data_IF_341431869595
#
_entry.id   IF_341431869595
#
_cell.length_a   1.000
_cell.length_b   1.000
_cell.length_c   1.000
_cell.angle_alpha   90.00
_cell.angle_beta   90.00
_cell.angle_gamma   90.00
#
_symmetry.space_group_name_H-M   'P 1'
#
loop_
_entity.id
_entity.type
_entity.pdbx_description
1 polymer ?
#
# COMPACT_ATOMS: atom_id res chain seq x y z
N UNK A 1 52.06 -12.79 -3.30
CA UNK A 1 51.75 -13.16 -1.71
C UNK A 1 51.36 -12.03 -1.53
N UNK A 2 50.24 -12.11 -1.14
CA UNK A 2 49.33 -13.06 -0.39
C UNK A 2 47.96 -13.70 -1.20
N UNK A 3 47.38 -14.68 -0.72
CA UNK A 3 46.32 -15.47 -1.72
C UNK A 3 44.99 -14.30 -1.22
N UNK A 4 44.69 -14.06 -2.25
CA UNK A 4 42.83 -13.84 -1.67
C UNK A 4 42.41 -15.22 -2.40
N UNK A 5 41.92 -15.52 -1.25
CA UNK A 5 41.12 -16.81 -1.19
C UNK A 5 39.66 -16.41 -1.53
N UNK A 6 39.83 -16.87 -3.09
CA UNK A 6 39.13 -16.85 -4.27
C UNK A 6 38.36 -17.91 -3.91
N UNK A 7 36.72 -17.69 -3.36
CA UNK A 7 35.66 -18.90 -2.74
C UNK A 7 35.03 -19.13 -4.11
N UNK A 8 35.13 -20.56 -4.57
CA UNK A 8 34.98 -20.77 -6.05
C UNK A 8 33.49 -20.97 -6.47
N UNK A 9 32.67 -20.18 -6.75
CA UNK A 9 31.47 -20.34 -6.94
C UNK A 9 31.29 -20.57 -8.70
N UNK A 10 30.52 -21.68 -8.82
CA UNK A 10 30.71 -21.99 -10.41
C UNK A 10 28.96 -21.79 -11.35
N UNK A 11 29.34 -21.34 -12.32
CA UNK A 11 27.93 -21.01 -13.29
C UNK A 11 27.19 -22.40 -13.57
N UNK A 12 25.81 -22.42 -13.25
CA UNK A 12 25.11 -23.38 -13.52
C UNK A 12 24.28 -23.43 -14.90
N UNK A 13 24.43 -23.96 -16.29
CA UNK A 13 23.88 -23.27 -17.49
C UNK A 13 22.92 -24.48 -17.69
N UNK A 14 21.65 -24.46 -17.75
CA UNK A 14 20.64 -25.20 -18.32
C UNK A 14 19.89 -24.84 -19.14
N UNK A 15 19.93 -25.67 -20.33
CA UNK A 15 19.35 -25.91 -21.74
C UNK A 15 18.10 -26.68 -22.33
N UNK A 16 16.89 -25.90 -21.74
CA UNK A 16 15.79 -26.72 -21.67
C UNK A 16 15.16 -27.70 -23.18
N UNK A 17 14.66 -28.35 -23.46
CA UNK A 17 14.63 -28.94 -24.81
C UNK A 17 13.06 -28.65 -25.02
N UNK A 18 12.20 -28.69 -26.38
CA UNK A 18 10.56 -27.97 -26.90
C UNK A 18 9.94 -28.95 -25.63
N UNK A 19 9.93 -30.13 -25.36
CA UNK A 19 8.72 -30.62 -25.02
C UNK A 19 8.54 -30.85 -23.18
N UNK A 20 9.37 -29.64 -22.37
CA UNK A 20 8.78 -29.16 -21.37
C UNK A 20 9.13 -27.93 -21.19
N UNK A 21 8.58 -27.39 -21.94
CA UNK A 21 8.57 -26.12 -22.26
C UNK A 21 7.79 -24.68 -21.35
N UNK A 22 6.54 -25.39 -21.83
CA UNK A 22 5.63 -24.42 -20.70
C UNK A 22 5.18 -25.17 -19.09
N UNK A 23 5.22 -25.95 -19.41
CA UNK A 23 4.97 -27.00 -18.15
C UNK A 23 6.03 -25.95 -17.13
N UNK A 24 7.47 -26.34 -17.11
CA UNK A 24 8.43 -26.25 -16.38
C UNK A 24 8.23 -24.47 -16.10
N UNK A 25 7.97 -23.40 -17.16
CA UNK A 25 8.31 -22.20 -16.89
C UNK A 25 7.12 -21.69 -16.33
N UNK A 26 5.94 -22.48 -16.62
CA UNK A 26 4.60 -22.11 -15.79
C UNK A 26 4.55 -21.99 -14.13
N UNK A 27 5.64 -23.15 -13.75
CA UNK A 27 5.89 -23.45 -12.91
C UNK A 27 6.95 -22.33 -12.41
N UNK A 28 8.07 -22.50 -12.91
CA UNK A 28 8.59 -21.29 -12.70
C UNK A 28 8.75 -19.70 -12.43
N UNK A 29 7.15 -19.34 -13.34
CA UNK A 29 6.72 -18.18 -13.34
C UNK A 29 6.32 -17.73 -12.02
N UNK A 30 5.42 -18.83 -11.50
CA UNK A 30 4.20 -18.99 -10.43
C UNK A 30 5.09 -19.22 -8.90
N UNK A 31 6.69 -20.19 -9.32
CA UNK A 31 7.27 -19.93 -7.52
C UNK A 31 8.36 -20.08 -7.70
N UNK A 32 8.98 -19.88 -6.73
CA UNK A 32 10.77 -19.68 -6.63
C UNK A 32 11.42 -21.44 -6.62
N UNK A 33 10.99 -22.17 -7.29
CA UNK A 33 12.19 -23.08 -6.85
C UNK A 33 12.04 -23.93 -8.08
N UNK A 34 12.42 -24.86 -8.55
CA UNK A 34 12.74 -25.82 -9.75
C UNK A 34 12.42 -27.03 -9.31
N UNK A 35 11.18 -27.54 -10.16
CA UNK A 35 10.61 -29.22 -9.62
C UNK A 35 11.29 -30.00 -11.12
N UNK A 36 11.86 -31.17 -10.62
CA UNK A 36 12.16 -31.48 -12.15
C UNK A 36 11.68 -33.44 -11.93
N UNK A 37 10.56 -33.55 -13.14
CA UNK A 37 10.16 -34.81 -13.13
C UNK A 37 11.14 -36.13 -14.04
N UNK A 38 11.32 -36.81 -13.39
CA UNK A 38 12.28 -38.04 -13.39
C UNK A 38 12.93 -38.51 -14.66
N UNK A 39 12.30 -38.08 -15.83
CA UNK A 39 12.48 -38.14 -17.30
C UNK A 39 13.59 -37.11 -18.03
N UNK A 40 13.96 -36.29 -16.72
CA UNK A 40 14.94 -35.28 -17.34
C UNK A 40 16.82 -35.48 -16.30
N UNK A 41 17.13 -36.58 -16.52
CA UNK A 41 18.27 -37.56 -16.00
C UNK A 41 19.33 -36.28 -16.53
N UNK A 42 19.29 -35.95 -17.59
CA UNK A 42 20.56 -34.47 -17.16
C UNK A 42 20.27 -33.04 -17.21
N UNK A 43 19.29 -33.00 -16.72
CA UNK A 43 19.09 -31.30 -16.23
C UNK A 43 19.45 -31.78 -14.78
N UNK A 44 18.55 -32.78 -14.33
CA UNK A 44 18.68 -33.12 -12.72
C UNK A 44 20.24 -33.23 -12.14
N UNK A 45 20.97 -34.41 -12.75
CA UNK A 45 22.74 -34.53 -13.01
C UNK A 45 23.29 -32.69 -12.43
N UNK A 46 22.99 -32.00 -13.36
CA UNK A 46 23.46 -30.82 -13.20
C UNK A 46 23.27 -29.96 -12.26
N UNK A 47 21.55 -29.58 -12.01
CA UNK A 47 21.05 -28.93 -11.07
C UNK A 47 21.67 -29.65 -9.82
N UNK A 48 21.88 -31.08 -8.93
CA UNK A 48 21.91 -31.66 -8.15
C UNK A 48 23.58 -31.16 -7.79
N UNK A 49 24.75 -30.36 -8.93
CA UNK A 49 25.83 -29.82 -8.44
C UNK A 49 25.82 -28.72 -8.02
N UNK A 50 25.08 -27.70 -8.43
CA UNK A 50 25.11 -26.85 -7.88
C UNK A 50 24.83 -26.10 -6.15
N UNK A 51 25.21 -25.45 -5.93
CA UNK A 51 25.73 -24.96 -4.31
C UNK A 51 25.21 -23.33 -4.13
N UNK A 52 24.91 -23.71 -2.99
CA UNK A 52 24.26 -22.24 -2.41
C UNK A 52 25.32 -21.29 -2.70
N UNK A 53 24.69 -20.01 -3.41
CA UNK A 53 25.55 -19.13 -3.82
C UNK A 53 25.88 -19.13 -5.20
N UNK A 54 25.24 -20.21 -5.98
CA UNK A 54 26.02 -20.37 -7.58
C UNK A 54 24.47 -19.57 -8.06
N UNK A 55 25.58 -19.24 -9.33
CA UNK A 55 24.44 -18.56 -9.96
C UNK A 55 23.35 -19.16 -11.25
N UNK A 56 22.58 -19.47 -11.10
CA UNK A 56 21.77 -19.98 -11.80
C UNK A 56 21.04 -19.09 -13.47
N UNK A 57 21.52 -19.72 -14.20
CA UNK A 57 20.65 -19.00 -15.98
C UNK A 57 20.01 -20.27 -16.75
N UNK A 58 18.64 -19.86 -16.64
CA UNK A 58 17.96 -20.50 -17.36
C UNK A 58 17.70 -19.93 -18.77
N UNK A 59 17.79 -20.90 -19.85
CA UNK A 59 17.92 -20.35 -21.41
C UNK A 59 17.10 -21.02 -22.08
N UNK A 60 15.90 -20.52 -23.23
CA UNK A 60 15.34 -21.65 -23.77
C UNK A 60 16.00 -21.10 -25.42
N UNK A 61 16.63 -22.20 -26.57
CA UNK A 61 17.24 -21.68 -27.40
C UNK A 61 18.62 -20.73 -26.79
N UNK A 62 18.08 -19.62 -27.80
CA UNK A 62 18.88 -18.53 -27.91
C UNK A 62 18.65 -17.31 -26.68
N UNK A 63 16.92 -17.42 -26.12
CA UNK A 63 16.47 -16.28 -25.47
C UNK A 63 16.79 -16.49 -23.62
N UNK A 64 17.44 -15.45 -22.73
CA UNK A 64 17.42 -16.01 -21.28
C UNK A 64 16.05 -15.74 -21.09
N UNK A 65 16.10 -16.75 -20.04
CA UNK A 65 14.47 -16.87 -19.51
C UNK A 65 14.36 -15.94 -17.99
N UNK A 66 15.42 -16.83 -17.30
CA UNK A 66 15.83 -16.10 -16.14
C UNK A 66 16.96 -16.20 -15.80
N UNK A 67 17.68 -15.38 -14.44
CA UNK A 67 18.34 -15.69 -14.04
C UNK A 67 17.89 -15.47 -12.11
N UNK A 68 18.66 -16.20 -11.34
CA UNK A 68 18.47 -16.30 -9.93
C UNK A 68 19.67 -16.67 -9.40
N UNK A 69 19.88 -16.44 -8.22
CA UNK A 69 21.20 -17.38 -7.16
C UNK A 69 20.11 -18.55 -6.80
N UNK A 70 21.10 -19.14 -6.55
CA UNK A 70 20.88 -20.90 -5.78
C UNK A 70 20.98 -20.60 -4.23
N UNK A 71 20.01 -20.47 -3.47
CA UNK A 71 19.29 -20.13 -2.25
C UNK A 71 19.65 -21.48 -1.28
N UNK A 72 19.21 -22.44 -2.23
CA UNK A 72 19.17 -23.93 -1.43
C UNK A 72 19.24 -25.07 -2.60
N UNK A 73 19.95 -25.35 -2.45
CA UNK A 73 19.75 -27.21 -3.10
C UNK A 73 19.34 -28.22 -2.46
N UNK A 74 17.98 -28.69 -2.53
CA UNK A 74 18.02 -30.25 -2.17
C UNK A 74 18.35 -31.76 -2.49
N UNK A 75 18.44 -31.06 -3.85
CA UNK A 75 18.56 -32.36 -4.83
C UNK A 75 19.86 -33.37 -4.36
N UNK A 76 20.94 -31.92 -3.98
CA UNK A 76 22.07 -32.66 -3.65
C UNK A 76 22.91 -33.79 -2.92
N UNK A 77 21.57 -33.89 -2.28
CA UNK A 77 21.63 -34.62 -0.82
C UNK A 77 21.30 -36.32 -0.98
N UNK A 78 20.16 -36.25 -1.72
CA UNK A 78 19.75 -37.44 -2.32
C UNK A 78 18.81 -37.56 -3.24
N UNK A 79 18.70 -36.95 -4.37
CA UNK A 79 18.09 -37.15 -5.66
C UNK A 79 16.35 -37.39 -5.71
N UNK A 80 15.54 -37.21 -4.50
CA UNK A 80 14.65 -37.30 -4.37
C UNK A 80 13.41 -36.75 -5.63
N UNK A 81 12.83 -37.25 -6.52
CA UNK A 81 11.91 -36.24 -6.94
C UNK A 81 10.82 -35.44 -6.32
N UNK A 82 10.61 -35.36 -4.79
CA UNK A 82 9.98 -34.09 -4.31
C UNK A 82 11.08 -33.20 -4.09
N UNK A 83 12.45 -33.31 -4.26
CA UNK A 83 13.31 -32.44 -3.78
C UNK A 83 13.68 -31.25 -4.86
N UNK A 84 14.06 -29.90 -4.59
CA UNK A 84 14.02 -28.63 -5.44
C UNK A 84 14.95 -27.94 -5.25
N UNK A 85 15.39 -26.91 -6.36
CA UNK A 85 16.84 -26.11 -6.27
C UNK A 85 15.80 -25.13 -6.17
N UNK A 86 16.00 -24.50 -4.91
CA UNK A 86 15.60 -23.29 -4.38
C UNK A 86 16.27 -21.75 -5.17
N UNK A 87 15.77 -20.88 -5.71
CA UNK A 87 16.19 -19.87 -6.53
C UNK A 87 15.95 -18.19 -6.04
N UNK A 88 16.34 -17.76 -5.44
CA UNK A 88 15.83 -16.37 -5.50
C UNK A 88 16.47 -15.30 -7.25
N UNK A 89 15.17 -15.94 -7.34
CA UNK A 89 15.29 -14.80 -9.06
C UNK A 89 15.52 -13.87 -9.17
N UNK A 90 16.04 -12.88 -9.95
CA UNK A 90 16.59 -11.53 -10.24
C UNK A 90 15.94 -11.15 -11.05
N UNK A 91 15.77 -11.48 -11.98
CA UNK A 91 14.86 -11.20 -12.83
C UNK A 91 13.91 -11.94 -13.80
N UNK A 92 12.66 -11.81 -14.23
CA UNK A 92 11.91 -13.51 -14.58
C UNK A 92 11.59 -13.09 -15.87
N UNK A 93 11.81 -12.04 -16.51
CA UNK A 93 12.11 -11.95 -18.38
C UNK A 93 13.01 -10.77 -18.34
N UNK A 94 14.51 -11.32 -18.70
CA UNK A 94 15.60 -10.33 -19.15
C UNK A 94 15.51 -9.33 -20.29
N UNK A 95 14.95 -8.72 -20.82
CA UNK A 95 14.53 -8.60 -22.53
C UNK A 95 16.14 -7.92 -22.55
N UNK A 96 16.66 -7.28 -21.79
CA UNK A 96 18.21 -6.34 -21.49
C UNK A 96 19.25 -7.38 -21.45
N UNK A 97 19.74 -8.46 -21.03
CA UNK A 97 20.45 -9.07 -21.10
C UNK A 97 20.92 -9.76 -22.18
N UNK A 98 21.88 -9.15 -22.36
CA UNK A 98 22.10 -8.72 -23.61
C UNK A 98 22.26 -9.99 -24.76
N UNK A 99 22.14 -9.61 -26.45
CA UNK A 99 21.66 -10.40 -27.05
C UNK A 99 23.28 -11.23 -27.85
N UNK A 100 24.20 -10.71 -27.18
CA UNK A 100 25.56 -11.30 -27.30
C UNK A 100 26.07 -12.13 -26.30
N UNK A 101 25.56 -12.80 -26.01
CA UNK A 101 25.85 -14.17 -24.75
C UNK A 101 25.75 -15.41 -26.09
N UNK A 102 26.24 -15.43 -27.31
CA UNK A 102 26.64 -16.61 -27.96
C UNK A 102 27.27 -17.96 -27.13
N UNK A 103 27.49 -19.23 -27.41
CA UNK A 103 27.35 -20.31 -26.78
C UNK A 103 28.82 -20.44 -26.66
N UNK A 104 29.21 -20.76 -26.12
CA UNK A 104 30.30 -21.97 -25.43
C UNK A 104 31.43 -21.89 -24.98
N UNK A 105 31.51 -21.39 -23.72
CA UNK A 105 32.26 -21.38 -22.22
C UNK A 105 31.58 -21.13 -20.94
N UNK A 106 32.29 -22.08 -20.20
CA UNK A 106 31.84 -21.86 -19.14
C UNK A 106 32.93 -20.70 -18.46
N UNK A 107 31.63 -19.73 -18.14
CA UNK A 107 32.18 -18.69 -17.03
C UNK A 107 32.60 -18.71 -15.76
N UNK A 108 33.86 -19.18 -15.76
CA UNK A 108 34.17 -18.46 -14.02
C UNK A 108 34.50 -17.41 -13.95
N UNK A 109 33.47 -16.92 -13.48
CA UNK A 109 33.36 -15.09 -13.06
C UNK A 109 34.06 -14.63 -14.47
N UNK A 110 33.67 -14.03 -15.51
CA UNK A 110 33.91 -13.17 -16.45
C UNK A 110 33.58 -11.78 -16.05
N UNK A 111 34.21 -10.62 -16.01
CA UNK A 111 34.29 -8.96 -15.81
C UNK A 111 33.13 -8.75 -16.54
N UNK A 112 32.60 -9.16 -17.92
CA UNK A 112 31.82 -9.17 -18.55
C UNK A 112 30.01 -9.16 -17.77
N UNK A 113 29.67 -10.19 -16.99
CA UNK A 113 28.83 -10.50 -16.42
C UNK A 113 28.93 -9.74 -15.32
N UNK A 114 30.26 -9.04 -14.19
CA UNK A 114 29.75 -7.87 -13.31
C UNK A 114 29.48 -6.36 -14.11
N UNK A 115 30.21 -6.22 -15.27
CA UNK A 115 30.28 -4.89 -16.11
C UNK A 115 28.29 -4.84 -16.71
N UNK A 116 27.98 -6.03 -16.78
CA UNK A 116 26.42 -6.48 -17.01
C UNK A 116 25.63 -5.96 -16.02
N UNK A 117 26.04 -6.53 -14.96
CA UNK A 117 24.85 -6.13 -13.66
C UNK A 117 25.31 -4.85 -13.14
N UNK A 118 26.61 -4.19 -12.62
CA UNK A 118 26.76 -2.91 -11.83
C UNK A 118 26.07 -2.11 -12.63
N UNK A 119 25.45 -2.24 -13.82
CA UNK A 119 24.43 -1.16 -14.26
C UNK A 119 23.18 -1.71 -14.52
N UNK A 120 22.43 -2.16 -13.30
CA UNK A 120 20.97 -2.60 -12.83
C UNK A 120 21.08 -2.30 -11.40
N UNK A 121 19.80 -1.60 -11.17
CA UNK A 121 19.80 -1.56 -9.29
C UNK A 121 19.45 -2.89 -9.08
N UNK A 122 19.42 -4.16 -9.59
CA UNK A 122 19.86 -5.32 -9.09
C UNK A 122 20.85 -5.79 -8.67
N UNK A 123 21.93 -5.01 -8.70
CA UNK A 123 23.10 -5.63 -8.22
C UNK A 123 23.35 -5.00 -7.35
N UNK A 124 23.32 -4.02 -6.52
CA UNK A 124 23.39 -3.91 -4.54
C UNK A 124 23.10 -5.15 -3.71
N UNK A 125 21.37 -5.58 -4.25
CA UNK A 125 20.56 -6.66 -3.61
C UNK A 125 21.38 -7.61 -3.87
N UNK A 126 21.76 -8.26 -5.04
CA UNK A 126 22.54 -9.57 -5.11
C UNK A 126 23.95 -9.23 -4.37
N UNK A 127 24.68 -8.54 -4.47
CA UNK A 127 25.85 -8.03 -3.69
C UNK A 127 25.92 -8.53 -2.15
N UNK A 128 24.64 -7.72 -1.59
CA UNK A 128 24.60 -7.95 -0.18
C UNK A 128 24.12 -9.38 0.47
N UNK A 129 23.09 -9.95 -0.14
CA UNK A 129 22.94 -11.40 -0.21
C UNK A 129 24.14 -12.27 -0.45
N UNK A 130 24.79 -11.84 -1.29
CA UNK A 130 25.96 -13.05 -1.79
C UNK A 130 27.43 -12.39 -0.52
N UNK A 131 27.42 -11.36 0.00
CA UNK A 131 28.52 -10.81 1.34
C UNK A 131 27.95 -11.76 2.23
N UNK A 132 26.89 -11.41 2.92
CA UNK A 132 25.81 -12.38 3.86
C UNK A 132 26.19 -13.58 3.97
N UNK A 133 26.02 -14.04 2.88
CA UNK A 133 25.84 -15.61 2.42
C UNK A 133 27.61 -16.23 2.89
N UNK A 134 28.20 -15.48 1.98
CA UNK A 134 29.51 -15.44 2.09
C UNK A 134 30.61 -15.64 3.60
N UNK A 135 30.33 -15.09 4.48
CA UNK A 135 31.02 -14.54 5.67
C UNK A 135 30.76 -15.50 6.30
N UNK A 136 30.24 -16.54 6.51
CA UNK A 136 30.67 -17.35 7.06
C UNK A 136 30.07 -17.30 8.61
N UNK A 137 29.87 -16.44 9.25
CA UNK A 137 28.92 -16.53 10.35
C UNK A 137 27.54 -16.43 10.44
N UNK A 138 27.36 -17.33 9.58
CA UNK A 138 25.51 -17.81 10.13
C UNK A 138 25.11 -18.55 10.44
N UNK A 139 26.03 -19.46 11.94
CA UNK A 139 25.50 -20.18 12.90
C UNK A 139 24.79 -19.08 14.31
N UNK A 140 25.18 -17.94 13.86
CA UNK A 140 24.19 -16.70 15.19
C UNK A 140 22.70 -17.43 14.36
N UNK A 141 21.97 -17.96 15.44
CA UNK A 141 20.72 -17.97 15.36
C UNK A 141 19.79 -16.79 14.70
N UNK A 142 19.72 -17.15 13.30
CA UNK A 142 18.67 -16.80 12.53
C UNK A 142 17.40 -17.43 12.95
N UNK A 143 16.75 -17.61 14.06
CA UNK A 143 15.85 -18.18 14.54
C UNK A 143 14.74 -16.56 14.32
N UNK A 144 13.83 -16.70 13.71
CA UNK A 144 13.12 -15.72 13.15
C UNK A 144 12.50 -14.55 14.65
N UNK A 145 12.61 -13.40 14.57
CA UNK A 145 12.11 -12.97 15.88
C UNK A 145 10.83 -12.71 15.66
N UNK A 146 10.33 -13.88 16.38
CA UNK A 146 9.52 -14.01 17.62
C UNK A 146 9.16 -12.81 18.87
N UNK A 147 9.48 -11.97 18.34
CA UNK A 147 9.04 -10.79 19.33
C UNK A 147 7.85 -10.82 19.12
N UNK A 148 6.59 -11.05 19.88
CA UNK A 148 5.39 -11.20 19.70
C UNK A 148 4.63 -9.80 19.03
N UNK A 149 4.34 -10.04 18.00
CA UNK A 149 4.11 -8.70 17.36
C UNK A 149 2.62 -8.60 17.98
N UNK A 150 2.70 -7.18 18.58
CA UNK A 150 1.65 -6.62 19.39
C UNK A 150 0.68 -6.60 18.64
N UNK A 151 0.81 -6.04 17.28
CA UNK A 151 -0.48 -4.98 16.47
C UNK A 151 -1.52 -6.06 16.02
N UNK A 152 -2.76 -6.06 16.02
CA UNK A 152 -3.81 -6.63 15.58
C UNK A 152 -3.80 -7.25 14.26
N UNK A 153 -4.03 -8.57 13.82
CA UNK A 153 -4.30 -9.51 12.57
C UNK A 153 -5.00 -8.37 11.41
N UNK A 154 -6.04 -7.64 11.94
CA UNK A 154 -7.04 -6.58 11.13
C UNK A 154 -7.46 -5.33 12.30
N UNK A 155 -7.02 -4.26 11.71
CA UNK A 155 -7.10 -3.35 11.89
C UNK A 155 -7.82 -1.78 11.04
N UNK A 156 -9.16 -1.67 11.47
CA UNK A 156 -9.46 -0.21 10.95
C UNK A 156 -8.94 1.10 11.08
N UNK A 157 -7.85 2.13 10.79
CA UNK A 157 -7.65 3.20 10.80
C UNK A 157 -8.70 4.53 10.59
N UNK A 158 -9.92 4.41 11.10
CA UNK A 158 -10.89 5.90 10.96
C UNK A 158 -10.95 6.69 11.14
N UNK A 159 -11.62 8.12 11.01
CA UNK A 159 -12.09 9.39 11.60
C UNK A 159 -11.94 10.13 10.43
N UNK A 160 -12.34 11.56 10.76
CA UNK A 160 -12.58 12.83 10.17
C UNK A 160 -11.21 12.70 8.59
N UNK A 161 -11.68 13.94 7.74
CA UNK A 161 -10.41 13.54 6.49
C UNK A 161 -9.51 14.33 7.18
N UNK A 162 -8.08 14.16 6.47
CA UNK A 162 -7.11 15.21 7.01
C UNK A 162 -6.29 14.09 8.44
N UNK A 163 -6.55 13.35 8.61
CA UNK A 163 -6.17 13.62 10.19
C UNK A 163 -4.62 12.52 9.77
N UNK A 164 -4.16 11.72 8.53
CA UNK A 164 -3.03 11.41 8.44
C UNK A 164 -3.19 9.31 8.58
N UNK A 165 -4.09 9.27 8.14
CA UNK A 165 -5.07 7.81 8.23
C UNK A 165 -4.14 6.91 7.30
N UNK A 166 -4.09 7.32 5.81
CA UNK A 166 -3.32 6.72 4.77
C UNK A 166 -1.49 6.70 5.27
N UNK A 167 -1.25 7.65 5.68
CA UNK A 167 0.30 7.62 6.22
C UNK A 167 0.36 6.60 7.37
N UNK A 168 -0.24 7.08 7.98
CA UNK A 168 -0.05 5.65 9.21
C UNK A 168 -0.46 4.45 9.00
N UNK A 169 -1.14 3.78 8.09
CA UNK A 169 -0.90 2.79 7.28
C UNK A 169 -0.23 2.00 6.93
N UNK A 170 0.92 3.20 6.26
CA UNK A 170 1.91 2.88 5.24
C UNK A 170 2.87 2.79 6.69
N UNK A 171 2.79 3.52 7.31
CA UNK A 171 4.29 3.40 7.95
C UNK A 171 4.02 1.99 9.45
N UNK A 172 2.27 1.63 9.89
CA UNK A 172 2.38 0.47 10.28
C UNK A 172 3.09 -0.93 9.92
N UNK A 173 2.39 -0.69 8.22
CA UNK A 173 2.29 -1.57 7.28
C UNK A 173 4.07 -2.23 7.01
N UNK A 174 4.70 -1.20 7.45
CA UNK A 174 6.37 -1.28 7.20
C UNK A 174 6.80 -1.77 8.40
N UNK A 175 6.41 -1.28 10.26
CA UNK A 175 6.79 -1.71 11.01
C UNK A 175 6.36 -3.41 11.27
N UNK A 176 5.47 -3.66 10.53
CA UNK A 176 5.00 -4.63 10.81
C UNK A 176 5.59 -5.95 9.85
N UNK A 177 5.96 -5.47 8.43
CA UNK A 177 6.79 -6.25 8.14
C UNK A 177 8.55 -6.22 8.49
N UNK A 178 8.42 -5.27 9.01
CA UNK A 178 10.17 -5.72 9.86
C UNK A 178 10.32 -6.09 11.63
N UNK A 179 8.76 -6.40 11.97
CA UNK A 179 8.90 -6.33 13.46
C UNK A 179 9.73 -5.51 14.11
N UNK A 180 9.55 -4.21 13.95
CA UNK A 180 10.34 -2.95 14.72
C UNK A 180 9.61 -1.99 14.62
N UNK A 181 9.68 -1.05 16.03
CA UNK A 181 9.04 0.12 16.18
C UNK A 181 9.56 1.16 15.24
N UNK A 182 10.48 1.29 15.30
CA UNK A 182 11.13 2.57 14.55
C UNK A 182 12.24 2.05 13.35
N UNK A 183 10.88 1.84 12.24
CA UNK A 183 11.59 1.55 10.63
C UNK A 183 11.95 2.84 9.47
N UNK A 184 12.93 2.99 9.47
CA UNK A 184 13.28 4.02 8.21
C UNK A 184 13.05 3.52 6.99
N UNK A 185 12.70 2.15 6.44
CA UNK A 185 12.96 1.79 5.45
C UNK A 185 11.62 2.28 4.94
N UNK A 186 11.67 2.90 3.25
CA UNK A 186 10.66 2.98 2.18
C UNK A 186 9.40 1.85 1.90
N UNK A 187 8.89 2.33 2.60
CA UNK A 187 7.17 1.48 2.03
C UNK A 187 7.67 0.59 0.75
N UNK A 188 8.26 1.63 -0.67
CA UNK A 188 8.13 0.74 -1.66
C UNK A 188 9.36 -0.55 -2.43
N UNK A 189 10.08 -0.88 -1.31
CA UNK A 189 10.60 -1.38 -1.10
C UNK A 189 9.89 -3.03 -0.80
N UNK A 190 8.94 -2.94 0.09
CA UNK A 190 8.05 -4.00 0.34
C UNK A 190 6.90 -4.64 -0.62
N UNK A 191 6.15 -2.79 -1.42
CA UNK A 191 5.52 -2.71 -2.45
C UNK A 191 6.03 -4.22 -3.42
N UNK A 192 7.28 -3.63 -4.07
CA UNK A 192 8.16 -4.68 -5.26
C UNK A 192 8.04 -5.40 -4.71
N UNK A 193 9.01 -6.34 -3.53
CA UNK A 193 8.74 -7.32 -3.29
C UNK A 193 7.45 -8.15 -2.81
N UNK A 194 6.27 -7.38 -2.90
CA UNK A 194 5.33 -8.33 -2.43
C UNK A 194 4.68 -8.63 -1.17
N UNK A 195 5.56 -7.85 -0.14
CA UNK A 195 4.97 -8.26 1.49
C UNK A 195 4.02 -7.42 1.54
N UNK A 196 4.12 -6.38 0.87
CA UNK A 196 2.82 -4.88 1.22
C UNK A 196 2.31 -5.29 -0.01
N UNK A 197 1.13 -4.74 -0.39
CA UNK A 197 0.02 -4.53 -1.34
C UNK A 197 -0.83 -3.39 -0.80
N UNK A 198 -0.98 -2.43 -1.64
CA UNK A 198 -2.11 -1.33 -0.95
C UNK A 198 -2.87 -1.25 -2.12
N UNK A 199 -4.85 -1.78 -1.66
CA UNK A 199 -5.67 -1.33 -2.81
C UNK A 199 -6.29 -0.23 -2.04
N UNK A 200 -7.23 0.58 -3.08
CA UNK A 200 -8.65 1.48 -2.76
C UNK A 200 -9.81 0.74 -3.14
N UNK A 201 -10.76 0.61 -1.98
CA UNK A 201 -12.10 0.04 -2.63
C UNK A 201 -12.66 1.56 -3.21
N UNK A 202 -13.52 0.86 -4.18
CA UNK A 202 -14.72 1.92 -4.82
C UNK A 202 -16.13 0.99 -5.23
N UNK A 203 -16.80 1.81 -5.69
CA UNK A 203 -18.29 1.10 -5.52
C UNK A 203 -18.19 -0.08 -6.75
N UNK A 204 -17.31 -0.14 -7.78
CA UNK A 204 -17.43 -1.41 -8.44
C UNK A 204 -16.34 -2.12 -8.22
N UNK A 205 -15.71 -2.50 -6.74
CA UNK A 205 -14.58 -2.99 -6.23
C UNK A 205 -15.67 -4.45 -6.06
N UNK A 206 -14.87 -5.95 -6.37
CA UNK A 206 -15.64 -7.03 -6.59
C UNK A 206 -14.97 -7.97 -6.20
N UNK A 207 -15.43 -9.05 -5.79
CA UNK A 207 -15.28 -10.51 -5.48
C UNK A 207 -14.02 -11.01 -6.54
N UNK A 208 -13.95 -10.75 -7.59
CA UNK A 208 -13.63 -11.33 -8.87
C UNK A 208 -12.12 -10.65 -8.95
N UNK A 209 -11.86 -9.35 -8.95
CA UNK A 209 -10.74 -8.78 -8.39
C UNK A 209 -10.14 -8.88 -6.97
N UNK A 210 -10.73 -9.11 -5.81
CA UNK A 210 -10.02 -9.26 -4.73
C UNK A 210 -9.86 -10.98 -4.21
N UNK A 211 -10.57 -11.85 -4.83
CA UNK A 211 -10.38 -13.15 -4.44
C UNK A 211 -10.08 -13.69 -5.65
N UNK A 212 -11.10 -14.17 -6.52
CA UNK A 212 -10.61 -14.80 -8.12
C UNK A 212 -12.14 -14.33 -8.60
N UNK A 213 -11.70 -14.23 -10.16
CA UNK A 213 -12.71 -14.30 -11.48
C UNK A 213 -12.50 -14.90 -12.71
N UNK A 214 -13.67 -14.80 -13.48
CA UNK A 214 -13.02 -15.02 -14.61
C UNK A 214 -12.67 -13.98 -15.69
N UNK A 215 -11.44 -13.81 -16.52
CA UNK A 215 -11.70 -12.81 -17.54
C UNK A 215 -11.09 -13.13 -18.58
N UNK A 216 -11.99 -12.60 -19.42
CA UNK A 216 -12.19 -13.05 -21.26
C UNK A 216 -10.40 -12.97 -21.26
N UNK A 217 -9.81 -13.74 -22.62
CA UNK A 217 -8.64 -13.74 -22.97
C UNK A 217 -8.81 -13.72 -24.49
N UNK A 218 -8.32 -13.49 -25.41
CA UNK A 218 -8.48 -13.20 -26.74
C UNK A 218 -7.19 -14.81 -27.16
N UNK A 219 -7.46 -16.14 -27.31
CA UNK A 219 -6.94 -16.77 -28.23
C UNK A 219 -6.04 -15.88 -29.09
N UNK A 220 -5.23 -15.55 -29.59
CA UNK A 220 -4.23 -15.06 -30.71
C UNK A 220 -4.53 -15.98 -31.83
N UNK A 221 -4.25 -17.38 -31.80
CA UNK A 221 -4.17 -18.40 -32.58
C UNK A 221 -5.28 -18.12 -33.77
N UNK A 222 -6.53 -18.49 -33.04
CA UNK A 222 -7.48 -18.88 -33.17
C UNK A 222 -8.97 -17.72 -33.37
N UNK A 223 -8.58 -16.27 -33.01
CA UNK A 223 -9.23 -15.26 -32.40
C UNK A 223 -10.82 -15.47 -31.73
N UNK A 224 -10.85 -17.03 -31.02
CA UNK A 224 -11.67 -16.98 -30.38
C UNK A 224 -11.42 -16.65 -28.68
N UNK A 225 -12.49 -16.28 -27.81
CA UNK A 225 -12.56 -15.81 -26.84
C UNK A 225 -12.20 -16.72 -25.76
N UNK A 226 -11.82 -17.19 -24.48
CA UNK A 226 -11.28 -17.77 -23.59
C UNK A 226 -11.77 -16.95 -22.61
N UNK A 227 -12.23 -18.04 -21.16
CA UNK A 227 -12.24 -17.55 -19.87
C UNK A 227 -11.12 -18.27 -19.31
N UNK A 228 -10.34 -17.23 -18.75
CA UNK A 228 -8.97 -17.78 -17.86
C UNK A 228 -9.20 -17.38 -16.27
N UNK A 229 -9.10 -17.92 -15.40
CA UNK A 229 -9.13 -17.69 -13.70
C UNK A 229 -8.09 -16.90 -14.06
N UNK A 230 -8.66 -15.37 -12.99
CA UNK A 230 -7.40 -14.29 -12.99
C UNK A 230 -7.85 -14.71 -11.50
N UNK A 231 -6.15 -14.81 -10.35
CA UNK A 231 -6.05 -14.73 -8.87
C UNK A 231 -6.34 -13.43 -8.73
N UNK A 232 -7.02 -12.72 -7.36
CA UNK A 232 -7.25 -11.19 -6.64
C UNK A 232 -6.07 -11.57 -5.97
N UNK A 233 -6.04 -9.79 -5.55
CA UNK A 233 -5.22 -9.61 -4.91
C UNK A 233 -4.77 -10.04 -3.16
N UNK A 234 -6.25 -10.16 -2.93
CA UNK A 234 -5.94 -10.96 -1.21
C UNK A 234 -5.69 -12.44 -1.87
N UNK A 235 -6.47 -13.19 -2.27
CA UNK A 235 -6.02 -15.04 -2.57
C UNK A 235 -4.28 -15.22 -2.89
N UNK A 236 -4.13 -13.93 -3.65
CA UNK A 236 -2.74 -13.90 -4.13
C UNK A 236 -1.61 -13.64 -2.86
N UNK A 237 -1.90 -12.70 -2.09
CA UNK A 237 -1.35 -12.46 -1.11
C UNK A 237 -1.24 -13.92 -0.15
N UNK A 238 -2.29 -14.14 0.15
CA UNK A 238 -2.73 -15.53 0.83
C UNK A 238 -1.83 -16.50 0.44
N UNK A 239 -1.52 -16.86 -1.00
CA UNK A 239 -0.38 -18.13 -1.14
C UNK A 239 0.72 -17.75 -0.60
N UNK A 240 1.27 -16.41 -1.00
CA UNK A 240 2.62 -15.74 -0.79
C UNK A 240 2.52 -15.96 0.62
N UNK A 241 2.23 -15.27 1.67
CA UNK A 241 1.89 -15.29 3.02
C UNK A 241 1.57 -16.71 3.57
N UNK A 242 1.54 -18.12 2.71
CA UNK A 242 1.58 -19.21 3.35
C UNK A 242 2.95 -19.94 2.61
N UNK A 243 3.46 -19.35 1.94
CA UNK A 243 4.44 -19.84 1.22
C UNK A 243 6.36 -19.79 2.36
N UNK A 244 5.84 -18.59 2.75
CA UNK A 244 6.50 -17.57 3.61
C UNK A 244 6.07 -17.37 5.00
N UNK A 245 6.36 -18.23 5.63
CA UNK A 245 5.41 -18.15 7.29
C UNK A 245 6.06 -17.52 7.77
N UNK A 246 7.38 -17.55 7.78
CA UNK A 246 8.73 -16.74 8.87
C UNK A 246 8.43 -14.75 8.50
N UNK A 247 7.42 -14.93 7.48
CA UNK A 247 8.01 -13.29 6.97
C UNK A 247 6.42 -12.77 7.17
N UNK A 248 6.46 -11.67 7.42
CA UNK A 248 4.91 -10.71 7.61
C UNK A 248 4.74 -10.34 6.36
N UNK A 249 3.26 -10.41 5.87
CA UNK A 249 2.51 -9.98 4.96
C UNK A 249 1.59 -9.34 5.26
N UNK A 250 1.23 -7.39 4.37
CA UNK A 250 -0.08 -6.66 4.91
C UNK A 250 -0.73 -6.70 3.76
N UNK A 251 -2.19 -6.36 3.73
CA UNK A 251 -2.61 -5.72 2.62
C UNK A 251 -3.55 -4.45 3.39
N UNK A 252 -3.00 -3.65 2.82
CA UNK A 252 -3.46 -1.83 2.54
C UNK A 252 -4.71 -2.18 2.13
N UNK A 253 -6.20 -1.75 2.65
CA UNK A 253 -7.38 -1.47 2.11
C UNK A 253 -8.05 -0.18 2.29
N UNK A 254 -7.30 0.94 1.29
CA UNK A 254 -7.91 2.06 1.93
C UNK A 254 -9.42 2.65 1.49
N UNK A 255 -9.94 3.32 1.74
CA UNK A 255 -11.61 3.91 1.72
C UNK A 255 -12.43 2.49 1.46
N UNK A 256 -12.13 1.54 2.67
CA UNK A 256 -12.56 -0.23 3.23
C UNK A 256 -13.92 0.01 2.63
N UNK A 257 -14.55 1.76 3.26
CA UNK A 257 -16.30 1.30 3.65
C UNK A 257 -17.01 1.92 2.04
N UNK A 258 -16.10 2.13 0.98
CA UNK A 258 -16.55 2.53 -0.62
C UNK A 258 -17.16 1.43 -1.22
N UNK A 259 -16.68 0.47 -0.71
CA UNK A 259 -17.03 -0.96 -1.28
C UNK A 259 -18.20 -1.75 -0.77
N UNK A 260 -18.93 -2.81 -0.90
CA UNK A 260 -19.59 -3.73 -0.71
C UNK A 260 -18.90 -4.80 -0.29
N UNK A 261 -18.50 -4.54 1.28
CA UNK A 261 -17.16 -5.45 2.26
C UNK A 261 -17.78 -7.11 2.18
N UNK A 262 -18.85 -6.98 2.44
CA UNK A 262 -19.84 -8.78 2.44
C UNK A 262 -19.41 -9.21 1.25
N UNK A 263 -19.72 -8.26 -0.08
CA UNK A 263 -19.64 -9.19 -1.44
C UNK A 263 -18.23 -9.72 -1.73
N UNK A 264 -17.37 -8.34 -1.72
CA UNK A 264 -15.72 -8.22 -1.39
C UNK A 264 -15.46 -9.99 -0.94
N UNK A 265 -15.51 -9.64 -0.06
CA UNK A 265 -14.69 -10.97 0.73
C UNK A 265 -15.57 -12.01 0.52
N UNK A 266 -16.97 -12.01 0.56
CA UNK A 266 -18.21 -13.45 0.14
C UNK A 266 -17.20 -14.20 1.23
N UNK A 267 -16.84 -15.94 1.02
CA UNK A 267 -16.70 -16.82 2.10
C UNK A 267 -15.52 -16.57 3.30
N UNK A 268 -14.64 -15.96 2.98
CA UNK A 268 -13.29 -15.50 3.28
C UNK A 268 -13.61 -14.45 4.83
N UNK A 269 -14.44 -13.76 4.56
CA UNK A 269 -15.25 -12.61 5.53
C UNK A 269 -15.25 -13.16 7.15
N UNK A 270 -15.16 -14.72 7.28
CA UNK A 270 -15.50 -15.39 8.41
C UNK A 270 -13.81 -16.38 8.59
N UNK A 271 -13.05 -16.31 7.58
CA UNK A 271 -11.92 -16.95 7.56
C UNK A 271 -10.24 -15.81 8.33
N UNK A 272 -10.89 -14.32 8.15
CA UNK A 272 -10.00 -13.08 8.64
C UNK A 272 -9.87 -13.59 9.65
N UNK A 273 -10.57 -13.92 10.54
CA UNK A 273 -11.04 -13.88 12.11
C UNK A 273 -9.61 -14.63 12.77
N UNK A 274 -9.08 -14.27 13.71
CA UNK A 274 -7.67 -14.65 14.41
C UNK A 274 -7.95 -16.35 15.07
N UNK A 275 -9.26 -16.94 15.20
CA UNK A 275 -9.19 -18.06 15.90
C UNK A 275 -9.21 -18.94 14.23
N UNK A 276 -9.39 -18.83 13.57
CA UNK A 276 -9.57 -19.66 12.18
C UNK A 276 -8.56 -19.34 10.63
N UNK A 277 -8.09 -18.18 11.34
CA UNK A 277 -6.92 -18.10 9.87
C UNK A 277 -5.88 -19.46 10.48
N UNK A 278 -4.84 -20.28 9.00
CA UNK A 278 -4.41 -21.50 9.26
C UNK A 278 -5.32 -22.27 9.66
N UNK A 279 -6.18 -22.65 9.90
CA UNK A 279 -7.47 -23.85 10.73
C UNK A 279 -8.36 -24.05 10.04
N UNK A 280 -8.60 -23.29 9.65
CA UNK A 280 -10.18 -23.49 8.68
C UNK A 280 -10.17 -23.07 7.31
N UNK A 281 -10.63 -23.85 6.52
CA UNK A 281 -10.55 -23.38 4.88
C UNK A 281 -12.27 -22.85 4.41
N UNK A 282 -11.71 -21.98 3.52
CA UNK A 282 -13.26 -22.29 2.00
C UNK A 282 -13.28 -22.46 0.99
N UNK A 283 -13.92 -23.32 0.46
CA UNK A 283 -14.21 -23.98 -1.35
C UNK A 283 -14.90 -22.62 -1.89
N UNK A 284 -13.27 -21.99 -2.34
CA UNK A 284 -13.77 -21.08 -3.94
C UNK A 284 -14.54 -21.33 -4.65
N UNK A 285 -15.67 -20.46 -5.26
CA UNK A 285 -16.52 -21.16 -6.43
C UNK A 285 -16.03 -21.09 -7.67
N UNK A 286 -15.43 -20.46 -8.18
CA UNK A 286 -14.65 -20.36 -9.76
C UNK A 286 -13.46 -21.61 -9.96
N UNK A 287 -12.35 -21.25 -9.07
CA UNK A 287 -11.89 -22.57 -8.74
C UNK A 287 -12.11 -24.15 -8.02
N UNK A 288 -13.28 -23.64 -7.43
CA UNK A 288 -13.38 -25.21 -6.49
C UNK A 288 -11.90 -25.72 -5.38
N UNK A 289 -10.90 -24.59 -5.56
CA UNK A 289 -9.85 -24.79 -4.70
C UNK A 289 -10.16 -24.36 -2.82
N UNK A 290 -9.71 -25.20 -2.20
CA UNK A 290 -10.04 -24.51 -0.64
C UNK A 290 -9.01 -23.34 -0.10
N UNK A 291 -9.00 -22.22 0.26
CA UNK A 291 -8.42 -21.62 0.20
C UNK A 291 -7.88 -21.20 1.96
N UNK A 292 -7.49 -20.75 2.45
CA UNK A 292 -7.16 -20.61 4.13
C UNK A 292 -6.71 -19.13 4.09
N UNK A 293 -7.25 -18.45 5.03
CA UNK A 293 -6.23 -17.21 5.43
C UNK A 293 -4.98 -16.94 6.59
N UNK A 294 -3.75 -16.96 6.21
CA UNK A 294 -2.86 -17.24 6.59
C UNK A 294 -2.62 -16.16 8.12
N UNK A 295 -1.71 -17.00 9.17
CA UNK A 295 -1.57 -16.24 10.40
C UNK A 295 -0.57 -15.09 10.05
N UNK A 296 0.24 -14.88 9.18
CA UNK A 296 1.07 -13.80 9.11
C UNK A 296 1.15 -12.83 8.16
N UNK A 297 -0.62 -12.83 7.37
CA UNK A 297 -1.05 -12.21 7.00
C UNK A 297 -2.36 -10.56 7.53
N UNK A 298 -1.58 -9.63 7.65
CA UNK A 298 -2.11 -8.38 7.90
C UNK A 298 -3.01 -7.87 7.10
N UNK A 299 -4.53 -7.23 7.79
CA UNK A 299 -5.21 -6.76 6.92
C UNK A 299 -4.99 -4.86 7.86
N UNK A 300 -4.59 -3.83 6.75
CA UNK A 300 -5.19 -2.37 7.23
C UNK A 300 -5.98 -1.59 6.79
N UNK A 301 -7.10 -1.51 7.24
CA UNK A 301 -8.30 -0.65 6.31
C UNK A 301 -8.26 0.75 6.62
N UNK A 302 -8.40 1.71 5.85
CA UNK A 302 -8.59 3.18 6.28
C UNK A 302 -10.05 3.20 5.87
N UNK A 303 -10.84 4.57 6.51
CA UNK A 303 -11.93 4.73 6.77
C UNK A 303 -12.56 6.17 7.04
N UNK A 304 -12.55 6.81 5.97
CA UNK A 304 -13.41 8.12 6.26
C UNK A 304 -14.59 8.55 7.09
N UNK A 305 -14.97 8.98 7.55
CA UNK A 305 -16.20 9.34 8.59
C UNK A 305 -17.24 10.00 8.08
N UNK A 306 -16.43 11.33 7.92
CA UNK A 306 -17.44 12.59 7.18
C UNK A 306 -18.11 12.03 5.59
N UNK A 307 -17.81 10.93 4.89
CA UNK A 307 -18.75 10.99 3.50
C UNK A 307 -20.02 10.32 3.65
N UNK A 308 -20.59 11.05 3.32
CA UNK A 308 -22.08 10.66 3.27
C UNK A 308 -22.83 9.45 2.68
N UNK A 309 -21.68 8.83 0.97
CA UNK A 309 -21.95 7.91 0.16
C UNK A 309 -21.77 6.72 0.60
N UNK A 310 -20.94 6.55 1.63
CA UNK A 310 -20.48 5.33 2.59
C UNK A 310 -21.75 3.99 2.90
N UNK A 311 -21.21 2.62 2.36
CA UNK A 311 -21.90 1.82 3.41
C UNK A 311 -21.63 1.36 4.60
N UNK A 312 -22.87 1.70 5.47
CA UNK A 312 -22.68 0.96 7.11
C UNK A 312 -21.65 -0.59 7.39
N UNK A 313 -20.41 -0.08 8.06
CA UNK A 313 -19.74 -1.24 8.04
C UNK A 313 -20.64 -2.57 8.63
N UNK A 314 -20.90 -3.63 8.34
CA UNK A 314 -22.10 -4.19 9.10
C UNK A 314 -21.11 -4.64 10.26
N UNK A 315 -21.70 -5.26 11.30
CA UNK A 315 -22.03 -5.47 12.31
C UNK A 315 -20.67 -7.34 12.37
N UNK A 316 -21.14 -7.78 11.45
CA UNK A 316 -20.17 -8.74 11.17
C UNK A 316 -18.71 -8.54 11.12
N UNK A 317 -18.56 -7.15 10.25
CA UNK A 317 -17.10 -6.99 10.31
C UNK A 317 -16.69 -6.06 11.29
N UNK A 318 -17.29 -5.39 12.14
CA UNK A 318 -17.09 -4.43 13.17
C UNK A 318 -16.62 -5.28 14.21
N UNK A 319 -16.97 -6.87 14.40
CA UNK A 319 -16.34 -8.07 15.16
C UNK A 319 -15.02 -8.67 15.16
N UNK A 320 -14.40 -8.36 13.83
CA UNK A 320 -13.04 -8.97 13.50
C UNK A 320 -12.35 -8.31 12.85
N UNK A 321 -12.78 -6.15 12.79
CA UNK A 321 -11.61 -5.56 12.75
C UNK A 321 -11.06 -4.86 14.29
N UNK A 322 -10.09 -4.64 14.37
CA UNK A 322 -10.02 -3.65 15.75
C UNK A 322 -10.33 -2.10 15.10
N UNK A 323 -10.63 -1.12 15.94
CA UNK A 323 -10.99 0.13 15.30
C UNK A 323 -10.22 0.86 16.38
N UNK A 324 -9.14 1.76 15.32
CA UNK A 324 -8.49 2.55 15.73
C UNK A 324 -8.47 4.28 15.33
N UNK A 325 -9.61 4.81 16.65
CA UNK A 325 -9.58 6.45 15.90
C UNK A 325 -8.74 7.41 15.70
N UNK A 326 -8.94 8.17 14.73
CA UNK A 326 -7.72 9.20 13.94
C UNK A 326 -8.54 10.22 14.14
N UNK A 327 -8.94 11.51 15.48
CA UNK A 327 -9.25 12.20 15.36
C UNK A 327 -8.12 13.59 14.87
N UNK A 328 -8.40 14.56 14.52
CA UNK A 328 -7.67 15.91 14.44
C UNK A 328 -6.58 15.98 15.55
N UNK A 329 -5.39 16.15 15.50
CA UNK A 329 -4.22 16.78 16.62
C UNK A 329 -3.66 18.09 16.12
N UNK A 330 -4.71 19.23 16.55
CA UNK A 330 -4.31 20.26 16.57
C UNK A 330 -2.72 20.71 17.13
N UNK A 331 -2.03 19.78 17.75
CA UNK A 331 -1.02 20.00 18.58
C UNK A 331 -0.31 19.56 18.14
N UNK A 332 0.37 18.83 16.67
CA UNK A 332 1.10 17.49 16.05
C UNK A 332 1.88 18.57 15.62
N UNK A 333 3.53 18.17 15.73
CA UNK A 333 4.36 19.17 15.82
C UNK A 333 4.49 19.58 14.28
N UNK A 334 4.13 19.31 13.44
CA UNK A 334 4.08 19.58 11.94
C UNK A 334 3.42 20.86 11.62
N UNK A 335 2.23 20.94 13.25
CA UNK A 335 1.46 22.17 12.96
C UNK A 335 1.95 23.46 13.32
N UNK A 336 2.34 24.43 12.19
CA UNK A 336 3.16 25.80 12.78
C UNK A 336 2.34 26.30 14.27
N UNK A 337 3.08 26.62 15.27
CA UNK A 337 2.18 27.35 16.28
C UNK A 337 2.47 29.14 15.70
N UNK A 338 3.25 29.68 14.69
CA UNK A 338 3.08 30.69 14.69
C UNK A 338 3.92 30.86 13.32
N UNK A 339 2.54 30.93 12.06
CA UNK A 339 2.22 31.46 10.64
C UNK A 339 2.39 32.57 10.14
N UNK A 340 3.52 33.54 10.07
CA UNK A 340 2.75 35.53 10.48
C UNK A 340 2.06 36.11 11.45
N UNK A 341 2.71 35.13 12.77
CA UNK A 341 1.64 35.99 14.00
C UNK A 341 0.10 35.42 13.95
N UNK A 342 0.09 34.25 13.37
CA UNK A 342 -1.49 33.36 13.19
C UNK A 342 -0.61 31.74 13.99
N UNK A 343 -1.24 31.70 15.32
CA UNK A 343 -1.20 30.48 15.25
C UNK A 343 -2.22 29.41 15.21
N UNK A 344 -1.57 28.60 13.91
CA UNK A 344 -2.29 27.57 13.69
C UNK A 344 -2.90 26.03 14.67
N UNK A 345 -2.00 26.17 15.87
CA UNK A 345 -3.19 25.33 16.44
C UNK A 345 -3.89 25.55 17.33
N UNK A 346 -4.20 26.86 17.59
CA UNK A 346 -5.46 27.67 18.37
C UNK A 346 -6.40 27.56 17.32
N UNK A 347 -6.10 28.27 16.06
CA UNK A 347 -7.08 28.41 14.82
C UNK A 347 -7.66 27.04 14.73
N UNK A 348 -6.88 25.79 14.37
CA UNK A 348 -7.45 24.88 14.12
C UNK A 348 -8.35 24.22 15.36
N UNK A 349 -7.94 24.41 16.47
CA UNK A 349 -8.49 24.27 17.45
C UNK A 349 -10.29 25.09 17.59
N UNK A 350 -10.25 26.04 17.54
CA UNK A 350 -11.71 27.02 17.65
C UNK A 350 -12.75 26.59 16.27
N UNK A 351 -11.93 26.25 15.38
CA UNK A 351 -12.84 25.67 13.83
C UNK A 351 -12.93 24.50 14.16
N UNK A 352 -12.56 23.67 14.86
CA UNK A 352 -13.19 22.23 15.33
C UNK A 352 -13.96 22.31 16.47
N UNK A 353 -13.93 22.77 17.15
CA UNK A 353 -14.89 22.39 18.20
C UNK A 353 -16.05 23.23 17.96
N UNK A 354 -16.43 24.74 17.48
CA UNK A 354 -17.55 25.26 16.25
C UNK A 354 -17.71 24.00 15.30
N UNK A 355 -16.96 23.41 14.41
CA UNK A 355 -17.83 22.02 13.65
C UNK A 355 -17.82 21.06 14.40
N UNK A 356 -17.70 20.63 15.37
CA UNK A 356 -18.38 20.03 16.52
C UNK A 356 -19.76 20.20 17.04
N UNK A 357 -19.63 21.43 17.22
CA UNK A 357 -20.88 21.84 17.72
C UNK A 357 -22.44 22.00 16.74
N UNK A 358 -21.95 22.56 15.72
CA UNK A 358 -23.15 23.06 14.45
C UNK A 358 -23.38 21.85 13.69
N UNK A 359 -21.71 20.58 12.96
CA UNK A 359 -22.26 19.38 12.63
C UNK A 359 -22.08 18.16 13.87
N UNK A 360 -21.33 17.42 13.76
CA UNK A 360 -20.42 16.38 14.77
C UNK A 360 -19.23 16.40 14.59
N UNK A 361 -18.50 15.37 15.62
CA UNK A 361 -17.09 15.32 15.81
C UNK A 361 -16.48 14.57 14.12
N UNK A 362 -17.27 14.22 13.59
CA UNK A 362 -16.94 13.05 12.49
C UNK A 362 -16.59 14.27 11.11
N UNK A 363 -16.91 15.43 11.80
CA UNK A 363 -16.68 16.38 10.09
C UNK A 363 -15.34 17.06 10.40
N UNK A 364 -14.88 17.14 11.47
CA UNK A 364 -13.88 17.90 11.91
C UNK A 364 -12.60 18.22 10.86
N UNK A 365 -11.64 19.16 10.72
CA UNK A 365 -10.87 19.39 9.78
C UNK A 365 -9.54 18.60 10.29
N UNK A 366 -9.07 17.94 9.65
CA UNK A 366 -7.25 17.04 10.12
C UNK A 366 -6.77 18.02 9.69
N UNK A 367 -5.50 18.00 10.92
CA UNK A 367 -4.35 18.93 11.18
C UNK A 367 -3.00 18.35 9.93
N UNK A 368 -3.64 18.02 8.74
CA UNK A 368 -2.39 17.74 7.56
C UNK A 368 -2.76 18.54 6.49
N UNK A 369 -4.00 19.41 6.42
CA UNK A 369 -4.08 20.82 6.00
C UNK A 369 -3.59 21.44 5.82
N UNK A 370 -2.96 21.93 7.77
CA UNK A 370 -2.12 22.98 8.35
C UNK A 370 -0.65 22.45 8.64
N UNK A 371 -0.08 21.16 7.61
CA UNK A 371 1.01 20.96 7.30
C UNK A 371 1.53 22.05 6.31
N UNK A 372 3.29 22.16 7.04
CA UNK A 372 3.63 23.23 5.96
C UNK A 372 3.24 24.86 5.95
N UNK A 373 2.30 24.95 6.36
CA UNK A 373 2.06 26.60 5.86
C UNK A 373 2.98 27.82 7.13
N UNK A 374 4.16 28.83 6.14
CA UNK A 374 4.72 29.06 6.80
C UNK A 374 4.63 30.35 6.90
N UNK A 375 3.62 30.94 6.06
CA UNK A 375 3.46 32.41 5.83
C UNK A 375 1.75 32.82 5.57
N UNK A 376 1.58 33.87 5.38
CA UNK A 376 0.18 34.43 5.35
C UNK A 376 -0.53 34.44 3.57
N UNK A 377 0.39 33.64 2.85
CA UNK A 377 0.04 33.84 1.65
C UNK A 377 -0.22 31.84 1.51
N UNK A 378 0.34 31.19 2.44
CA UNK A 378 0.59 30.11 2.09
C UNK A 378 -1.49 29.43 3.12
N UNK A 379 -1.55 30.45 4.04
CA UNK A 379 -2.88 30.55 5.09
C UNK A 379 -4.15 31.36 3.91
N UNK A 380 -3.83 32.26 3.17
CA UNK A 380 -4.87 32.43 1.82
C UNK A 380 -4.79 31.41 0.84
N UNK A 381 -3.90 30.50 0.49
CA UNK A 381 -3.89 29.48 -0.27
C UNK A 381 -4.82 28.81 0.08
N UNK A 382 -4.39 28.32 1.17
CA UNK A 382 -4.77 26.95 2.31
C UNK A 382 -6.70 27.02 2.20
N UNK A 383 -6.62 28.46 2.62
CA UNK A 383 -8.62 28.76 2.77
C UNK A 383 -9.20 28.75 1.57
N UNK A 384 -8.84 29.90 0.78
CA UNK A 384 -9.64 29.49 -0.56
C UNK A 384 -9.53 28.36 -0.94
N UNK A 385 -8.93 27.51 -1.15
CA UNK A 385 -8.53 25.84 -2.09
C UNK A 385 -8.91 24.78 -1.27
N UNK A 386 -8.94 24.87 0.11
CA UNK A 386 -8.89 23.53 0.84
C UNK A 386 -9.94 24.00 2.17
N UNK A 387 -10.09 24.52 2.94
CA UNK A 387 -10.84 24.74 4.17
C UNK A 387 -12.31 25.21 3.18
N UNK A 388 -12.40 26.48 2.93
CA UNK A 388 -13.35 27.23 2.19
C UNK A 388 -14.04 26.09 1.44
N UNK A 389 -13.82 25.24 0.46
CA UNK A 389 -14.80 24.34 -0.31
C UNK A 389 -15.32 23.43 0.55
N UNK A 390 -14.26 22.56 1.70
CA UNK A 390 -14.55 21.61 2.16
C UNK A 390 -16.05 22.00 3.59
N UNK A 391 -16.00 23.39 4.05
CA UNK A 391 -17.13 24.01 4.84
C UNK A 391 -18.20 23.85 3.83
N UNK A 392 -17.90 24.31 2.65
CA UNK A 392 -19.06 24.61 1.73
C UNK A 392 -20.09 23.53 1.57
N UNK A 393 -19.01 22.33 1.08
CA UNK A 393 -19.39 20.77 1.13
C UNK A 393 -20.29 20.62 2.42
N UNK A 394 -19.77 20.15 3.55
CA UNK A 394 -20.07 20.16 4.98
C UNK A 394 -21.60 20.98 5.35
N UNK A 395 -21.68 22.05 4.96
CA UNK A 395 -23.04 23.03 5.74
C UNK A 395 -23.63 23.38 3.68
N UNK A 396 -23.60 22.81 3.10
CA UNK A 396 -24.37 22.90 1.81
C UNK A 396 -24.76 24.49 1.40
N UNK A 397 -23.22 24.94 1.52
CA UNK A 397 -23.68 26.45 1.08
C UNK A 397 -24.10 27.36 2.01
N UNK A 398 -24.47 26.57 3.20
CA UNK A 398 -25.16 27.95 4.46
C UNK A 398 -23.53 28.69 4.84
N UNK A 399 -24.14 29.97 4.12
CA UNK A 399 -22.76 30.78 4.78
C UNK A 399 -22.95 31.13 6.37
N UNK A 400 -23.86 31.92 6.37
CA UNK A 400 -24.54 31.66 7.86
C UNK A 400 -23.18 30.47 8.74
N UNK A 401 -23.49 29.60 8.76
CA UNK A 401 -23.22 28.19 9.50
C UNK A 401 -21.34 28.27 8.99
N UNK A 402 -20.83 28.72 8.31
CA UNK A 402 -19.64 28.81 7.48
C UNK A 402 -18.86 30.18 7.99
N UNK A 403 -19.46 30.65 8.33
CA UNK A 403 -19.13 32.44 8.95
C UNK A 403 -19.43 32.08 10.61
N UNK A 404 -20.12 31.75 10.77
CA UNK A 404 -19.99 31.22 12.43
C UNK A 404 -18.69 30.44 12.77
N UNK A 405 -18.51 29.41 11.85
CA UNK A 405 -17.35 28.29 12.24
C UNK A 405 -15.84 29.44 11.82
N UNK A 406 -15.90 30.37 11.43
CA UNK A 406 -15.05 31.03 10.68
C UNK A 406 -14.77 32.32 12.23
N UNK A 407 -15.85 32.30 13.03
CA UNK A 407 -15.95 32.98 14.07
C UNK A 407 -16.28 34.79 13.83
N UNK A 408 -16.63 35.02 12.66
CA UNK A 408 -17.29 36.05 12.00
C UNK A 408 -15.79 36.90 11.67
N UNK A 409 -14.78 36.57 11.23
CA UNK A 409 -13.70 36.88 10.78
C UNK A 409 -13.52 38.33 9.76
N UNK A 410 -14.45 38.18 8.94
CA UNK A 410 -14.40 39.21 7.97
C UNK A 410 -14.86 38.44 6.64
N UNK A 411 -14.07 37.52 6.17
CA UNK A 411 -14.22 36.73 5.37
C UNK A 411 -15.64 36.11 4.56
N UNK A 412 -16.77 36.42 5.41
CA UNK A 412 -17.98 36.40 4.68
C UNK A 412 -18.71 37.34 5.29
N UNK A 413 -19.75 37.89 4.26
CA UNK A 413 -20.68 39.44 4.91
C UNK A 413 -21.87 38.95 4.63
N UNK A 414 -22.46 40.00 5.69
CA UNK A 414 -23.83 40.39 4.95
C UNK A 414 -23.97 41.13 4.20
N UNK A 415 -24.92 41.20 3.14
CA UNK A 415 -25.56 41.99 2.04
C UNK A 415 -26.30 42.25 1.90
N UNK A 416 -27.29 43.54 2.00
CA UNK A 416 -28.64 43.72 1.31
C UNK A 416 -28.72 43.30 0.17
N UNK A 417 -30.03 42.56 -0.17
CA UNK A 417 -30.23 42.49 -1.36
C UNK A 417 -31.10 43.05 -2.06
N UNK A 418 -30.87 43.31 -3.40
CA UNK A 418 -31.79 44.51 -4.00
C UNK A 418 -33.21 44.16 -4.33
N UNK A 419 -34.15 45.09 -4.20
CA UNK A 419 -36.03 44.74 -4.13
C UNK A 419 -36.50 44.26 -5.24
N UNK A 420 -35.54 43.73 -6.57
CA UNK A 420 -35.69 43.11 -7.75
C UNK A 420 -35.93 41.86 -7.52
N UNK A 421 -35.04 41.25 -6.80
CA UNK A 421 -34.44 39.91 -6.54
C UNK A 421 -35.13 39.19 -4.86
N UNK A 422 -35.91 40.42 -4.26
CA UNK A 422 -37.11 39.85 -3.25
C UNK A 422 -38.12 39.53 -3.79
N UNK A 423 -38.74 40.44 -4.56
CA UNK A 423 -40.10 40.06 -5.30
C UNK A 423 -40.29 38.63 -6.47
N UNK A 424 -38.53 38.52 -7.40
CA UNK A 424 -38.59 37.48 -8.11
C UNK A 424 -38.86 36.17 -7.66
N UNK A 425 -37.61 35.73 -6.04
CA UNK A 425 -37.24 34.48 -5.88
C UNK A 425 -37.39 33.84 -4.64
N UNK A 426 -38.81 34.29 -4.15
CA UNK A 426 -38.92 33.95 -2.96
C UNK A 426 -37.54 33.83 -2.00
N UNK A 427 -37.06 35.03 -2.38
CA UNK A 427 -35.26 35.58 -1.79
C UNK A 427 -35.74 35.59 -0.16
N UNK A 428 -34.85 35.60 0.70
CA UNK A 428 -34.73 35.76 2.39
C UNK A 428 -35.61 36.70 2.82
N UNK A 429 -36.71 36.05 3.82
CA UNK A 429 -37.57 37.48 4.08
C UNK A 429 -37.22 38.25 4.95
N UNK A 430 -36.04 38.58 5.17
CA UNK A 430 -35.58 39.52 5.50
C UNK A 430 -34.25 39.93 5.21
N UNK A 431 -34.65 39.85 3.74
CA UNK A 431 -33.59 40.28 2.66
C UNK A 431 -32.50 40.53 2.38
N UNK A 432 -31.80 40.25 3.57
CA UNK A 432 -30.28 40.00 3.70
C UNK A 432 -29.75 38.26 3.15
N UNK A 433 -28.58 38.53 2.73
CA UNK A 433 -27.73 37.36 2.04
C UNK A 433 -26.28 37.24 2.35
N UNK A 434 -25.81 36.20 2.97
CA UNK A 434 -24.21 35.94 3.09
C UNK A 434 -23.45 35.66 2.08
N UNK A 435 -22.64 36.67 1.78
CA UNK A 435 -21.41 36.67 0.29
C UNK A 435 -20.57 35.87 0.96
N UNK A 436 -19.59 35.21 0.58
CA UNK A 436 -18.14 35.05 0.63
C UNK A 436 -17.14 36.67 -0.05
N UNK A 437 -15.88 36.61 0.71
CA UNK A 437 -15.41 37.85 -0.43
C UNK A 437 -14.91 37.20 -1.82
N UNK A 438 -14.57 37.92 -2.98
CA UNK A 438 -13.98 37.58 -3.71
C UNK A 438 -12.46 36.64 -3.54
N UNK A 439 -11.93 36.18 -4.19
CA UNK A 439 -10.53 35.73 -4.21
C UNK A 439 -9.35 36.51 -3.87
N UNK A 440 -9.49 37.28 -4.89
CA UNK A 440 -8.92 38.40 -5.13
C UNK A 440 -8.83 39.91 -3.94
N UNK A 441 -9.97 39.69 -2.84
CA UNK A 441 -10.06 40.61 -2.07
C UNK A 441 -8.86 40.93 -0.65
N UNK A 442 -8.38 42.52 -0.99
CA UNK A 442 -7.10 42.36 -0.39
C UNK A 442 -7.24 41.88 1.45
N UNK A 443 -8.04 41.38 2.03
CA UNK A 443 -8.56 40.74 3.21
C UNK A 443 -7.82 39.80 3.48
N UNK A 444 -8.24 39.13 2.10
CA UNK A 444 -7.29 37.85 2.52
C UNK A 444 -5.73 37.32 2.76
N UNK A 445 -5.55 38.79 2.53
CA UNK A 445 -3.87 39.42 3.15
C UNK A 445 -3.77 39.64 4.00
N UNK A 446 -4.61 39.52 4.85
CA UNK A 446 -4.77 40.16 6.41
C UNK A 446 -4.70 39.41 7.49
N UNK A 447 -3.58 39.35 7.79
CA UNK A 447 -3.32 38.61 9.16
C UNK A 447 -4.42 38.35 10.73
N UNK A 448 -4.94 39.61 10.63
CA UNK A 448 -5.76 39.68 11.48
C UNK A 448 -7.20 39.30 11.28
N UNK A 449 -7.73 39.32 10.15
CA UNK A 449 -8.76 37.67 9.54
C UNK A 449 -8.61 36.96 10.10
N UNK A 450 -7.29 36.27 10.03
CA UNK A 450 -7.11 34.75 10.20
C UNK A 450 -7.22 35.33 11.94
N UNK A 451 -6.53 35.64 12.97
CA UNK A 451 -6.78 35.91 14.04
C UNK A 451 -7.84 35.63 15.12
N UNK A 452 -9.20 36.54 14.27
CA UNK A 452 -10.62 36.39 14.55
C UNK A 452 -11.13 35.67 14.26
N UNK A 453 -10.46 34.64 13.91
CA UNK A 453 -11.31 33.14 13.82
C UNK A 453 -11.16 32.93 15.47
N UNK A 454 -10.20 32.93 16.18
CA UNK A 454 -9.76 32.27 17.70
C UNK A 454 -9.87 33.39 18.47
N UNK A 455 -9.87 34.76 18.22
CA UNK A 455 -9.78 35.93 19.13
C UNK A 455 -10.81 36.55 19.58
N UNK A 456 -12.00 36.35 19.11
CA UNK A 456 -13.75 36.57 18.79
C UNK A 456 -14.14 35.50 19.81
N UNK A 457 -13.79 34.44 20.63
CA UNK A 457 -13.87 33.11 21.43
C UNK A 457 -14.29 34.01 22.72
N UNK A 458 -13.63 35.24 23.19
CA UNK A 458 -14.14 35.60 24.34
C UNK A 458 -15.45 36.45 24.31
N UNK A 459 -16.28 35.59 25.64
CA UNK A 459 -17.54 36.27 25.59
C UNK A 459 -17.68 37.45 26.49
N UNK A 460 -17.66 38.66 25.46
CA UNK A 460 -18.02 39.95 25.73
C UNK A 460 -17.43 41.24 24.69
N UNK A 461 -17.80 41.23 23.76
CA UNK A 461 -18.13 42.45 22.78
C UNK A 461 -18.76 42.40 22.11
N UNK A 462 -20.02 43.14 22.92
CA UNK A 462 -20.97 43.85 22.24
C UNK A 462 -21.18 44.59 20.95
N UNK A 463 -20.77 44.15 19.58
CA UNK A 463 -21.10 44.89 18.62
C UNK A 463 -22.52 45.41 19.03
#
# INVERSE_FOLDING_TARGET
REQTKKGNGNICQFNITEKSHDDLWNEFKENNYVRLKQNQLTIANAISKAKKGDILLVRSKNRTLGIGVVHRNDYAENFDPANRLHVAWINKEPSEISKNLRTSEIFSQSEEIENVFRKSSAYNKTWKIMDELRDGNGDEDLSPNAGEIKEPLNQILFGPPGTGKTWQSEQLAVKIVEGKQDSQTDLYEYLENGQIQFITFHQNYDYGDFIEGLRPVLNESNQQITYELHLGVFKSMCIEAERFPDDNFVLIIDEINRGNIAKIFGELITLIEKSRRGKTSATLPYSNEQLTVPKNLFLIGTMNTADRSIQLLDTALRRRFEFVELMPDPNHDLVNSNCDGVNLKILLTAMNERIASLLDRERQIGHTYFFDLKNVTDLKRCFQKKVLPLLQEYFYDDWEKIDMVLGKNGFIELVEVDQIVKHAMHGPEDGQRYEKLDENDPDWDRVDCYKNIYENTKPGNPS
#
